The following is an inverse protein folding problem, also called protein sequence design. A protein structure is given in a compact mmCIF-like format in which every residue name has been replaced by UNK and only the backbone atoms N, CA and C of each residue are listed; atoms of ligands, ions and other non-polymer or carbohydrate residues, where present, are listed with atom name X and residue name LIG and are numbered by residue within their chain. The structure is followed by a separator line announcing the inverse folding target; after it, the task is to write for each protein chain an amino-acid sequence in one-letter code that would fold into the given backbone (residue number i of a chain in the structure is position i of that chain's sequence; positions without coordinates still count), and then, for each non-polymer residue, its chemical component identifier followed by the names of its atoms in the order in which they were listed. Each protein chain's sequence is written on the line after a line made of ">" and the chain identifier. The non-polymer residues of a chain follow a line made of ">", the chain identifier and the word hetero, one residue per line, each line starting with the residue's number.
data_IF_465019278436
#
_entry.id   IF_465019278436
#
_cell.length_a   1.000
_cell.length_b   1.000
_cell.length_c   1.000
_cell.angle_alpha   90.00
_cell.angle_beta   90.00
_cell.angle_gamma   90.00
#
_symmetry.space_group_name_H-M   'P 1'
#
loop_
_entity.id
_entity.type
_entity.pdbx_description
1 polymer ?
#
# COMPACT_ATOMS: atom_id res chain seq x y z
N UNK A 1 -8.97 5.62 4.03
CA UNK A 1 -8.87 5.09 2.58
C UNK A 1 -9.16 3.50 2.40
N UNK A 2 -9.90 3.09 1.87
CA UNK A 2 -9.60 1.69 1.47
C UNK A 2 -8.47 1.15 0.71
N UNK A 3 -8.14 0.30 1.29
CA UNK A 3 -6.94 -0.33 0.72
C UNK A 3 -6.63 -1.98 1.10
N UNK A 4 -5.62 -2.93 0.07
CA UNK A 4 -5.36 -4.24 0.44
C UNK A 4 -4.18 -4.40 0.79
N UNK A 5 -4.24 -5.13 2.08
CA UNK A 5 -3.04 -5.18 2.97
C UNK A 5 -2.70 -6.64 2.75
N UNK A 6 -1.16 -6.41 2.46
CA UNK A 6 -0.79 -8.18 2.66
C UNK A 6 0.51 -7.98 3.36
N UNK A 7 -0.20 -8.40 4.44
CA UNK A 7 0.90 -8.91 5.85
C UNK A 7 1.49 -10.08 5.59
N UNK A 8 2.84 -10.27 6.03
CA UNK A 8 3.40 -11.53 6.53
C UNK A 8 2.52 -12.27 7.92
N UNK A 9 1.85 -11.97 8.28
CA UNK A 9 1.21 -12.32 9.55
C UNK A 9 -0.19 -13.00 9.03
N UNK A 10 -0.24 -12.79 7.89
CA UNK A 10 -1.46 -12.97 7.41
C UNK A 10 -1.54 -14.22 5.82
N UNK A 11 -2.63 -15.33 5.54
CA UNK A 11 -2.61 -16.17 4.43
C UNK A 11 -2.94 -15.21 3.91
N UNK A 12 -3.63 -14.36 3.72
CA UNK A 12 -4.48 -13.83 2.42
C UNK A 12 -4.31 -12.41 2.79
N UNK A 13 -4.81 -11.74 1.42
CA UNK A 13 -4.68 -10.58 1.43
C UNK A 13 -6.07 -9.98 2.17
N UNK A 14 -6.23 -8.48 2.94
CA UNK A 14 -7.32 -7.94 3.66
C UNK A 14 -7.49 -6.82 3.30
N UNK A 15 -8.89 -6.20 2.91
CA UNK A 15 -8.79 -4.98 2.99
C UNK A 15 -9.30 -4.08 4.39
N UNK A 16 -8.61 -3.06 4.52
CA UNK A 16 -8.25 -1.61 5.28
C UNK A 16 -8.31 -1.07 5.15
N UNK A 17 -8.65 0.25 6.44
CA UNK A 17 -8.88 1.70 5.91
C UNK A 17 -7.40 2.39 6.26
N UNK A 18 -6.80 2.92 5.76
CA UNK A 18 -5.67 3.09 5.82
C UNK A 18 -6.04 4.68 6.44
N UNK A 19 -5.24 5.39 7.41
CA UNK A 19 -5.66 6.76 8.33
C UNK A 19 -4.81 7.86 7.10
N UNK A 20 -5.82 8.93 7.24
CA UNK A 20 -5.15 9.91 6.19
C UNK A 20 -5.37 11.00 6.85
N UNK A 21 -4.31 12.34 6.88
CA UNK A 21 -4.57 13.59 6.78
C UNK A 21 -5.25 14.22 6.07
N UNK A 22 -6.24 15.10 6.10
CA UNK A 22 -6.68 15.93 5.42
C UNK A 22 -6.65 17.47 4.81
N UNK A 23 -6.31 18.07 4.17
CA UNK A 23 -6.07 19.56 3.74
C UNK A 23 -7.34 20.12 4.08
N UNK A 24 -8.59 20.24 4.90
CA UNK A 24 -9.65 20.67 5.72
C UNK A 24 -10.95 19.76 5.60
N UNK A 25 -12.23 20.44 6.08
CA UNK A 25 -13.46 19.18 6.47
C UNK A 25 -14.10 19.21 5.23
N UNK A 26 -13.93 19.38 4.01
CA UNK A 26 -14.24 18.68 2.83
C UNK A 26 -14.35 17.97 2.24
N UNK A 27 -15.48 17.01 2.05
CA UNK A 27 -15.19 15.62 1.24
C UNK A 27 -14.25 15.68 0.16
N UNK A 28 -14.55 16.50 -0.30
CA UNK A 28 -13.35 16.83 -1.91
C UNK A 28 -11.89 16.79 -1.51
N UNK A 29 -11.68 17.40 -0.25
CA UNK A 29 -10.27 17.66 0.31
C UNK A 29 -9.56 16.55 -0.06
N UNK A 30 -7.98 17.19 -0.29
CA UNK A 30 -7.20 16.05 -0.48
C UNK A 30 -6.88 14.97 0.30
N UNK A 31 -6.15 13.76 0.26
CA UNK A 31 -5.93 12.84 1.67
C UNK A 31 -5.08 12.50 1.04
N UNK A 32 -3.86 12.66 2.42
CA UNK A 32 -2.20 12.11 2.50
C UNK A 32 -2.64 11.14 3.29
N UNK A 33 -2.34 9.82 3.10
CA UNK A 33 -1.97 8.33 2.95
C UNK A 33 -0.94 8.71 4.30
N UNK A 34 -1.33 7.77 5.37
CA UNK A 34 -0.40 7.66 6.56
C UNK A 34 -0.18 5.80 6.86
N UNK A 35 0.91 5.95 6.05
CA UNK A 35 0.63 3.87 6.04
C UNK A 35 1.41 3.61 7.63
N UNK A 36 1.83 4.32 7.48
CA UNK A 36 2.15 3.76 9.51
C UNK A 36 1.56 3.23 10.27
N UNK A 37 0.54 3.28 10.50
CA UNK A 37 -0.35 3.34 10.88
C UNK A 37 -1.09 1.43 10.31
N UNK A 38 -0.47 0.93 9.58
CA UNK A 38 -0.97 -0.32 8.77
C UNK A 38 0.58 -1.35 9.16
N UNK A 39 1.47 -0.66 9.36
CA UNK A 39 3.00 -1.56 9.33
C UNK A 39 3.54 -1.22 10.92
N UNK A 40 3.82 -2.96 11.13
CA UNK A 40 4.84 -3.20 12.62
C UNK A 40 5.77 -2.92 11.95
N UNK A 41 6.66 -3.82 12.87
CA UNK A 41 8.34 -3.96 12.94
C UNK A 41 9.13 -2.34 12.46
N UNK A 42 9.14 -1.17 13.18
CA UNK A 42 9.34 -0.18 12.83
C UNK A 42 10.82 -0.33 12.92
N UNK A 43 11.05 -1.52 13.93
CA UNK A 43 12.50 -1.18 14.91
C UNK A 43 13.83 -2.07 13.67
N UNK A 44 13.07 -3.33 12.61
CA UNK A 44 13.54 -3.41 11.47
C UNK A 44 13.69 -3.13 10.89
N UNK A 45 13.27 -2.00 9.85
CA UNK A 45 13.11 -0.90 8.91
C UNK A 45 12.19 0.09 9.24
N UNK A 46 12.70 1.32 10.13
CA UNK A 46 12.38 2.08 9.86
C UNK A 46 11.38 3.63 9.16
N UNK A 47 11.71 3.18 7.89
CA UNK A 47 11.27 3.77 6.36
C UNK A 47 10.21 3.31 5.90
N UNK A 48 9.60 3.44 5.49
CA UNK A 48 8.36 3.09 4.61
C UNK A 48 8.52 3.44 2.82
N UNK A 49 8.77 2.75 2.35
CA UNK A 49 9.01 3.00 0.79
C UNK A 49 7.73 3.18 0.17
N UNK A 50 7.53 3.94 -1.05
CA UNK A 50 5.87 3.81 -1.86
C UNK A 50 6.76 4.15 -3.21
N UNK A 51 5.61 3.52 -4.15
CA UNK A 51 6.02 3.47 -5.53
C UNK A 51 4.28 3.59 -5.80
N UNK A 52 4.28 4.33 -7.23
CA UNK A 52 2.99 4.25 -8.13
C UNK A 52 2.81 3.76 -9.40
N UNK A 53 1.99 2.85 -9.39
CA UNK A 53 1.69 1.91 -10.46
C UNK A 53 0.47 2.20 -11.38
N UNK A 54 1.05 2.57 -12.63
CA UNK A 54 -0.21 2.23 -13.74
C UNK A 54 -0.51 0.81 -14.42
N UNK A 55 -1.61 0.74 -14.10
CA UNK A 55 -2.35 -0.64 -14.73
C UNK A 55 -3.17 -0.59 -16.07
N UNK A 56 -3.24 -0.67 -16.86
CA UNK A 56 -3.78 -0.90 -18.33
C UNK A 56 -4.40 -1.76 -18.58
N UNK A 57 -5.87 -2.06 -18.43
CA UNK A 57 -6.96 -2.87 -18.67
C UNK A 57 -7.65 -2.73 -19.54
N UNK A 58 -7.14 -3.20 -20.75
CA UNK A 58 -8.47 -2.35 -22.07
C UNK A 58 -8.25 -1.29 -22.36
N UNK A 59 -9.40 -0.89 -22.07
CA UNK A 59 -9.48 0.83 -22.14
C UNK A 59 -9.63 1.36 -20.78
N UNK A 60 -9.57 0.90 -19.84
CA UNK A 60 -9.43 1.52 -18.32
C UNK A 60 -7.78 1.62 -18.01
N UNK A 61 -7.43 2.76 -17.42
CA UNK A 61 -6.38 2.95 -16.51
C UNK A 61 -6.61 3.31 -15.59
N UNK A 62 -5.71 2.68 -14.54
CA UNK A 62 -5.90 2.68 -13.23
C UNK A 62 -4.60 2.73 -12.54
N UNK A 63 -4.55 3.87 -11.47
CA UNK A 63 -3.28 3.91 -10.84
C UNK A 63 -3.47 4.01 -9.40
N UNK A 64 -2.46 2.67 -8.65
CA UNK A 64 -2.11 2.51 -7.29
C UNK A 64 -1.27 3.30 -7.10
N UNK A 65 -0.82 3.45 -5.70
CA UNK A 65 0.12 4.05 -5.02
C UNK A 65 -0.09 2.71 -3.87
N UNK A 66 1.36 2.30 -3.84
CA UNK A 66 1.75 0.60 -2.88
C UNK A 66 2.93 1.58 -1.87
N UNK A 67 2.47 1.10 -0.82
CA UNK A 67 3.38 1.47 0.50
C UNK A 67 4.32 0.10 0.87
N UNK A 68 5.00 -0.36 1.39
CA UNK A 68 5.65 -1.19 1.82
C UNK A 68 6.99 -1.28 2.70
N UNK A 69 6.96 -2.41 3.57
CA UNK A 69 8.76 -2.56 4.02
C UNK A 69 9.15 -3.46 2.98
N UNK A 70 10.37 -3.37 2.71
CA UNK A 70 11.00 -4.73 2.40
C UNK A 70 12.97 -4.78 3.16
N UNK A 71 13.03 -5.80 3.39
CA UNK A 71 14.19 -5.64 4.08
C UNK A 71 14.74 -7.29 3.94
N UNK A 72 16.17 -7.80 4.34
CA UNK A 72 16.82 -9.21 4.33
C UNK A 72 16.37 -9.72 5.76
N UNK A 73 15.92 -8.81 6.79
CA UNK A 73 15.30 -9.34 8.16
C UNK A 73 14.05 -9.62 8.28
N UNK A 74 13.26 -8.94 7.86
CA UNK A 74 11.95 -9.23 7.75
C UNK A 74 11.13 -10.12 7.29
N UNK A 75 9.94 -10.72 7.84
CA UNK A 75 9.20 -12.10 7.34
C UNK A 75 9.23 -12.31 6.28
N UNK A 76 9.12 -13.70 5.66
CA UNK A 76 8.96 -14.03 4.15
C UNK A 76 7.44 -13.65 4.19
N UNK A 77 6.82 -13.07 2.71
CA UNK A 77 5.38 -12.22 2.36
C UNK A 77 5.06 -13.58 1.42
N UNK A 78 3.99 -14.72 1.66
CA UNK A 78 3.78 -15.68 0.72
C UNK A 78 2.87 -14.89 -0.09
N UNK A 79 2.50 -14.49 0.23
CA UNK A 79 1.21 -13.87 -0.85
C UNK A 79 2.17 -12.42 -1.59
N UNK A 80 3.29 -12.20 -1.57
CA UNK A 80 4.26 -11.61 -2.47
C UNK A 80 5.14 -12.21 -3.08
N UNK A 81 5.20 -12.96 -2.43
CA UNK A 81 6.60 -14.42 -3.12
C UNK A 81 6.10 -15.18 -4.46
N UNK A 82 6.90 -14.72 -5.55
CA UNK A 82 6.63 -15.74 -6.09
C UNK A 82 7.74 -16.82 -6.66
N UNK A 83 8.04 -18.18 -7.09
CA UNK A 83 9.35 -19.17 -7.32
C UNK A 83 10.52 -18.08 -6.72
N UNK A 84 11.14 -17.65 -7.90
CA UNK A 84 12.58 -16.96 -7.49
C UNK A 84 12.72 -15.80 -7.10
N UNK A 85 11.81 -15.04 -6.32
CA UNK A 85 11.95 -13.68 -5.99
C UNK A 85 10.93 -13.65 -4.35
N UNK A 86 11.62 -13.84 -3.61
CA UNK A 86 11.04 -13.43 -2.06
C UNK A 86 10.89 -12.34 -1.35
N UNK A 87 9.49 -11.77 -1.62
CA UNK A 87 9.26 -10.24 -0.95
C UNK A 87 9.51 -10.54 0.95
N UNK A 88 10.71 -9.82 1.38
CA UNK A 88 10.44 -9.99 3.03
C UNK A 88 9.89 -9.05 3.26
N UNK A 89 8.79 -8.91 4.18
CA UNK A 89 7.78 -7.40 4.84
C UNK A 89 6.40 -7.45 4.43
N UNK A 90 5.80 -6.32 4.62
CA UNK A 90 4.46 -6.35 4.26
C UNK A 90 4.34 -5.20 2.99
N UNK A 91 3.15 -5.29 2.41
CA UNK A 91 3.08 -4.64 1.41
C UNK A 91 1.34 -3.80 1.78
N UNK A 92 1.35 -2.32 1.28
CA UNK A 92 -0.68 -2.05 0.99
C UNK A 92 -0.58 -1.39 -0.38
N UNK A 93 -1.33 -1.99 -0.69
CA UNK A 93 -2.08 -1.48 -2.23
C UNK A 93 -3.37 -0.56 -2.12
N UNK A 94 -2.89 0.42 -2.60
CA UNK A 94 -4.44 2.11 -2.53
C UNK A 94 -4.47 2.24 -4.11
N UNK A 95 -5.50 2.50 -4.36
CA UNK A 95 -6.33 2.91 -5.06
C UNK A 95 -6.33 4.70 -5.15
N UNK A 96 -5.83 5.20 -6.18
CA UNK A 96 -5.54 6.67 -6.04
C UNK A 96 -6.56 7.39 -6.61
N UNK A 97 -7.53 7.88 -6.20
CA UNK A 97 -8.42 8.82 -6.44
C UNK A 97 -7.81 10.24 -7.58
N UNK A 98 -8.69 9.67 -9.24
CA UNK A 98 -7.96 11.00 -9.75
C UNK A 98 -8.92 11.63 -9.82
N UNK A 99 -8.76 12.90 -9.16
CA UNK A 99 -9.44 13.80 -9.76
C UNK A 99 -9.41 14.01 -10.77
N UNK A 100 -10.70 13.39 -11.55
CA UNK A 100 -10.67 13.95 -13.32
C UNK A 100 -10.46 15.51 -12.75
N UNK A 101 -9.70 16.36 -13.39
CA UNK A 101 -9.48 18.11 -13.30
C UNK A 101 -10.24 17.92 -15.08
N UNK A 102 -11.25 18.82 -15.39
CA UNK A 102 -11.28 18.84 -16.49
C UNK A 102 -10.67 19.71 -17.24
#
# INVERSE_FOLDING_TARGET
>A
LRCRLYSTLWTKPHQVTMLTRCSGHSRTAQRFPVPESLFEEATVQPYIHNCFVTVHEGRHVYQFCIFFKRHLRLRANVLLSRDDHKFRGDAVVMRIGVNNIP
#
